data_IF_177513354396
#
_entry.id   IF_177513354396
#
_cell.length_a   1.000
_cell.length_b   1.000
_cell.length_c   1.000
_cell.angle_alpha   90.00
_cell.angle_beta   90.00
_cell.angle_gamma   90.00
#
_symmetry.space_group_name_H-M   'P 1'
#
loop_
_entity.id
_entity.type
_entity.pdbx_description
1 polymer ?
#
# COMPACT_ATOMS: atom_id res chain seq x y z
N UNK A 1 30.44 -26.25 -11.27
CA UNK A 1 29.37 -26.78 -11.14
C UNK A 1 29.06 -25.58 -9.48
N UNK A 2 29.40 -24.61 -9.57
CA UNK A 2 29.18 -23.64 -8.14
C UNK A 2 28.49 -22.50 -8.50
N UNK A 3 28.17 -21.84 -9.38
CA UNK A 3 26.95 -20.27 -9.44
C UNK A 3 25.65 -20.75 -9.91
N UNK A 4 25.48 -22.13 -10.06
CA UNK A 4 24.04 -22.21 -10.35
C UNK A 4 23.25 -22.09 -8.75
N UNK A 5 23.91 -22.89 -7.73
CA UNK A 5 23.13 -22.64 -6.20
C UNK A 5 22.96 -21.52 -5.67
N UNK A 6 23.51 -20.48 -6.37
CA UNK A 6 23.53 -19.40 -5.33
C UNK A 6 22.45 -18.30 -6.25
N UNK A 7 22.12 -18.92 -7.30
CA UNK A 7 21.40 -17.79 -8.03
C UNK A 7 19.79 -18.82 -7.52
N UNK A 8 19.36 -19.86 -7.53
CA UNK A 8 18.71 -20.43 -6.57
C UNK A 8 18.09 -19.99 -4.96
N UNK A 9 19.05 -19.45 -4.37
CA UNK A 9 18.79 -19.67 -3.38
C UNK A 9 17.93 -18.17 -3.40
N UNK A 10 18.96 -16.91 -4.16
CA UNK A 10 18.28 -15.92 -4.41
C UNK A 10 17.15 -15.66 -4.72
N UNK A 11 16.33 -16.65 -5.85
CA UNK A 11 15.15 -16.42 -5.97
C UNK A 11 14.09 -16.99 -4.62
N UNK A 12 14.59 -17.96 -3.97
CA UNK A 12 13.57 -18.31 -2.84
C UNK A 12 13.60 -17.40 -1.83
N UNK A 13 14.65 -16.67 -1.95
CA UNK A 13 14.50 -15.11 -0.44
C UNK A 13 13.66 -14.04 -0.74
N UNK A 14 13.37 -14.26 -2.42
CA UNK A 14 12.40 -12.41 -3.02
C UNK A 14 11.34 -13.55 -2.53
N UNK A 15 10.83 -14.54 -2.91
CA UNK A 15 9.22 -15.16 -3.11
C UNK A 15 9.22 -15.36 -1.28
N UNK A 16 9.77 -15.42 -0.28
CA UNK A 16 9.05 -15.34 0.93
C UNK A 16 8.90 -13.65 1.52
N UNK A 17 9.44 -12.83 0.89
CA UNK A 17 9.16 -10.99 1.44
C UNK A 17 7.80 -10.55 0.77
N UNK A 18 7.26 -11.24 -0.32
CA UNK A 18 6.26 -10.56 -1.59
C UNK A 18 5.17 -11.72 -0.82
N UNK A 19 5.17 -12.85 0.55
CA UNK A 19 4.53 -13.28 1.35
C UNK A 19 3.97 -12.38 2.81
N UNK A 20 4.85 -11.52 3.03
CA UNK A 20 4.90 -10.58 4.42
C UNK A 20 4.30 -9.52 4.34
N UNK A 21 3.55 -8.96 2.95
CA UNK A 21 2.76 -7.89 2.62
C UNK A 21 1.31 -8.17 2.74
N UNK A 22 0.64 -9.28 2.93
CA UNK A 22 -0.53 -9.40 2.85
C UNK A 22 -1.30 -9.76 3.99
N UNK A 23 -1.55 -8.97 4.84
CA UNK A 23 -1.78 -8.91 6.30
C UNK A 23 -2.56 -7.93 5.85
N UNK A 24 -3.63 -8.37 5.76
CA UNK A 24 -5.36 -6.86 5.97
C UNK A 24 -4.89 -6.15 6.95
N UNK A 25 -4.51 -5.44 6.49
CA UNK A 25 -4.40 -4.25 7.89
C UNK A 25 -5.66 -3.69 8.03
N UNK A 26 -5.91 -4.09 9.53
CA UNK A 26 -7.34 -3.39 10.03
C UNK A 26 -7.22 -2.11 9.90
N UNK A 27 -8.01 -1.36 9.15
CA UNK A 27 -7.88 0.07 9.37
C UNK A 27 -8.13 0.82 10.43
N UNK A 28 -7.22 1.54 11.00
CA UNK A 28 -7.24 2.17 12.03
C UNK A 28 -8.39 2.66 12.79
N UNK A 29 -9.23 3.11 11.93
CA UNK A 29 -10.80 3.53 12.75
C UNK A 29 -11.59 2.12 13.04
N UNK A 30 -11.34 1.07 12.51
CA UNK A 30 -11.71 -0.38 12.86
C UNK A 30 -11.05 -0.92 14.57
N UNK A 31 -9.74 -0.45 14.67
CA UNK A 31 -8.80 -0.94 15.25
C UNK A 31 -8.51 -0.03 16.95
N UNK A 32 -8.28 -0.87 17.82
CA UNK A 32 -8.12 0.02 19.05
C UNK A 32 -7.95 1.15 18.95
N UNK A 33 -7.11 1.82 17.86
CA UNK A 33 -6.61 3.03 17.99
C UNK A 33 -7.06 4.39 18.12
N UNK A 34 -8.52 3.68 17.29
CA UNK A 34 -10.09 4.49 17.40
C UNK A 34 -10.43 5.00 18.87
N UNK A 35 -10.32 3.96 19.89
CA UNK A 35 -10.60 3.97 21.13
C UNK A 35 -9.72 4.90 21.70
N UNK A 36 -8.46 4.72 21.80
CA UNK A 36 -7.10 5.19 22.66
C UNK A 36 -7.32 7.08 22.34
N UNK A 37 -7.58 7.24 20.83
CA UNK A 37 -7.68 8.62 19.98
C UNK A 37 -9.10 9.30 20.39
N UNK A 38 -9.67 8.72 21.45
CA UNK A 38 -11.48 9.43 21.79
C UNK A 38 -12.85 9.85 20.79
N UNK A 39 -12.46 8.52 19.36
CA UNK A 39 -13.56 9.07 18.48
C UNK A 39 -14.97 8.92 18.71
N UNK A 40 -15.80 10.09 18.85
CA UNK A 40 -17.08 9.70 19.10
C UNK A 40 -17.42 8.62 18.44
N UNK A 41 -18.81 8.11 18.46
CA UNK A 41 -20.05 7.26 17.59
C UNK A 41 -20.31 7.76 17.00
N UNK A 42 -20.27 9.24 16.29
CA UNK A 42 -20.83 9.82 15.57
C UNK A 42 -19.82 10.20 14.65
N UNK A 43 -18.43 10.28 15.02
CA UNK A 43 -16.99 10.59 14.15
C UNK A 43 -16.97 9.23 13.42
N UNK A 44 -17.03 7.95 14.09
CA UNK A 44 -17.07 7.04 13.78
C UNK A 44 -18.01 6.21 12.45
N UNK A 45 -18.91 6.82 12.80
CA UNK A 45 -20.39 6.55 12.13
C UNK A 45 -20.02 7.37 10.81
N UNK A 46 -19.51 8.39 10.76
CA UNK A 46 -19.08 9.20 9.55
C UNK A 46 -18.08 8.61 8.64
N UNK A 47 -16.75 8.60 9.51
CA UNK A 47 -15.76 7.85 8.39
C UNK A 47 -16.18 6.71 8.11
N UNK A 48 -17.07 5.87 8.63
CA UNK A 48 -17.55 4.20 7.47
C UNK A 48 -18.48 5.12 6.62
N UNK A 49 -19.04 6.07 6.46
CA UNK A 49 -20.04 6.56 5.46
C UNK A 49 -19.24 6.94 4.26
N UNK A 50 -17.97 7.72 4.67
CA UNK A 50 -17.13 7.87 3.67
C UNK A 50 -16.51 6.82 3.31
N UNK A 51 -15.62 5.98 3.79
CA UNK A 51 -15.42 4.93 3.53
C UNK A 51 -15.84 3.90 2.47
N UNK A 52 -17.55 3.80 2.70
CA UNK A 52 -18.40 3.26 2.01
C UNK A 52 -18.52 4.20 0.42
N UNK A 53 -18.23 5.72 0.88
CA UNK A 53 -18.73 6.16 -0.59
C UNK A 53 -17.70 5.81 -1.63
N UNK A 54 -16.29 5.71 -1.08
CA UNK A 54 -14.97 5.46 -1.67
C UNK A 54 -14.84 4.00 -2.41
N UNK A 55 -15.53 3.34 -1.70
CA UNK A 55 -14.98 1.54 -2.17
C UNK A 55 -15.14 1.54 -3.20
N UNK A 56 -16.57 1.67 -4.37
CA UNK A 56 -16.33 1.31 -5.55
C UNK A 56 -14.80 2.19 -6.59
N UNK A 57 -14.56 3.53 -6.43
CA UNK A 57 -14.13 4.15 -6.97
C UNK A 57 -12.11 3.58 -6.33
N UNK A 58 -11.82 2.90 -5.32
CA UNK A 58 -11.02 2.55 -5.29
C UNK A 58 -10.65 1.00 -5.61
N UNK A 59 -12.01 -0.01 -5.57
CA UNK A 59 -11.24 -1.10 -6.86
C UNK A 59 -11.42 -1.10 -7.63
N UNK A 60 -11.88 -0.06 -8.48
CA UNK A 60 -11.64 0.33 -9.97
C UNK A 60 -10.40 0.91 -10.08
N UNK A 61 -10.23 1.74 -9.27
CA UNK A 61 -8.36 2.78 -9.59
C UNK A 61 -7.84 1.52 -9.33
N UNK A 62 -7.77 0.20 -7.82
CA UNK A 62 -6.91 -0.60 -7.76
C UNK A 62 -6.96 -1.71 -9.23
N UNK A 63 -7.85 -2.25 -9.44
CA UNK A 63 -8.20 -2.99 -10.99
C UNK A 63 -7.63 -2.78 -11.82
N UNK A 64 -7.37 -1.24 -12.34
CA UNK A 64 -6.67 -0.84 -13.39
C UNK A 64 -5.18 -0.43 -13.24
N UNK A 65 -4.92 -0.63 -12.04
CA UNK A 65 -3.28 -0.59 -11.87
C UNK A 65 -2.61 -2.68 -12.10
N UNK A 66 -4.06 -3.24 -11.00
CA UNK A 66 -3.83 -4.59 -11.84
C UNK A 66 -3.97 -4.51 -13.44
N UNK A 67 -4.56 -4.35 -14.06
CA UNK A 67 -4.18 -4.56 -15.52
C UNK A 67 -3.26 -3.61 -16.32
N UNK A 68 -2.88 -2.52 -16.15
CA UNK A 68 -1.48 -2.04 -16.48
C UNK A 68 -0.59 -3.02 -16.45
N UNK A 69 -0.27 -3.22 -15.18
CA UNK A 69 0.80 -4.17 -14.34
C UNK A 69 1.12 -5.68 -14.80
N UNK A 70 -0.31 -5.95 -15.32
CA UNK A 70 -0.41 -7.05 -15.99
C UNK A 70 0.08 -7.38 -17.48
N UNK A 71 -0.32 -5.98 -18.38
CA UNK A 71 0.33 -5.89 -19.44
C UNK A 71 1.61 -5.60 -19.58
N UNK A 72 2.22 -5.13 -18.59
CA UNK A 72 3.11 -4.99 -18.46
C UNK A 72 4.20 -6.27 -18.17
N UNK A 73 3.91 -7.34 -17.47
CA UNK A 73 4.07 -8.51 -17.37
C UNK A 73 4.42 -8.94 -18.49
N UNK A 74 3.23 -8.95 -19.32
CA UNK A 74 2.92 -9.81 -20.35
C UNK A 74 4.02 -9.54 -21.73
N UNK A 75 4.88 -8.01 -21.67
CA UNK A 75 5.28 -7.56 -22.66
C UNK A 75 6.93 -7.78 -22.25
N UNK A 76 6.91 -7.87 -20.92
CA UNK A 76 8.17 -7.82 -20.42
C UNK A 76 9.04 -9.70 -20.25
N UNK A 77 7.70 -10.66 -21.02
CA UNK A 77 7.90 -11.95 -20.90
C UNK A 77 8.05 -12.25 -22.36
N UNK A 78 8.32 -11.44 -23.68
CA UNK A 78 8.24 -11.15 -24.83
C UNK A 78 9.31 -11.30 -25.30
N UNK A 79 10.12 -12.17 -26.00
CA UNK A 79 11.03 -12.33 -26.74
C UNK A 79 11.35 -11.29 -27.99
N UNK A 80 10.77 -10.33 -28.20
CA UNK A 80 10.94 -9.65 -29.02
C UNK A 80 10.72 -8.46 -28.43
N UNK A 81 10.39 -8.21 -27.04
CA UNK A 81 10.60 -7.03 -26.40
C UNK A 81 11.69 -5.72 -26.58
N UNK A 82 10.67 -4.04 -26.64
CA UNK A 82 11.24 -3.09 -27.07
C UNK A 82 11.60 -1.67 -25.99
N UNK A 83 12.42 -1.44 -25.58
CA UNK A 83 11.87 -0.41 -24.86
C UNK A 83 10.76 0.90 -25.96
N UNK A 84 11.19 1.23 -26.72
CA UNK A 84 10.14 1.61 -27.42
C UNK A 84 8.38 1.14 -27.06
N UNK A 85 8.01 0.13 -27.36
CA UNK A 85 7.06 -0.77 -27.23
C UNK A 85 6.62 -0.83 -25.65
N UNK A 86 7.15 -0.51 -25.04
CA UNK A 86 7.02 -0.57 -23.37
C UNK A 86 6.79 0.44 -22.61
N UNK A 87 7.31 2.05 -23.97
CA UNK A 87 6.73 2.97 -23.19
C UNK A 87 5.56 3.48 -22.57
N UNK A 88 4.41 3.01 -23.76
CA UNK A 88 3.18 3.40 -23.71
C UNK A 88 2.38 2.19 -22.56
N UNK A 89 2.83 1.74 -22.39
CA UNK A 89 2.41 0.67 -21.19
C UNK A 89 2.70 0.90 -19.82
N UNK A 90 4.39 1.54 -19.56
CA UNK A 90 4.83 2.44 -18.75
C UNK A 90 4.10 3.27 -18.25
N UNK A 91 3.95 4.68 -18.95
CA UNK A 91 3.16 5.36 -18.97
C UNK A 91 1.47 5.03 -18.09
N UNK A 92 0.80 4.15 -19.20
CA UNK A 92 -0.42 3.25 -18.32
C UNK A 92 -0.31 2.92 -16.97
N UNK A 93 0.92 2.07 -16.49
CA UNK A 93 1.04 2.04 -15.34
C UNK A 93 1.12 2.71 -14.54
N UNK A 94 2.23 4.56 -14.50
CA UNK A 94 2.25 4.87 -14.13
C UNK A 94 1.05 6.14 -13.17
N UNK A 95 0.10 6.32 -14.84
CA UNK A 95 -1.46 6.94 -14.59
C UNK A 95 -2.19 6.40 -13.85
N UNK A 96 -2.07 4.50 -13.99
CA UNK A 96 -3.09 4.11 -13.03
C UNK A 96 -2.93 4.11 -11.67
N UNK A 97 -1.55 3.86 -11.51
CA UNK A 97 -0.86 4.26 -10.21
C UNK A 97 -1.40 5.63 -9.09
N UNK A 98 -1.02 6.93 -10.48
CA UNK A 98 -0.94 8.25 -9.65
C UNK A 98 -2.88 8.66 -8.98
N UNK A 99 -3.47 7.42 -10.24
CA UNK A 99 -5.23 7.71 -10.01
C UNK A 99 -5.54 6.94 -9.02
N UNK A 100 -4.90 5.90 -8.58
CA UNK A 100 -5.13 4.59 -7.43
C UNK A 100 -4.92 6.08 -6.48
N UNK A 101 -3.73 5.93 -6.20
CA UNK A 101 -3.15 7.44 -5.09
C UNK A 101 -4.17 8.58 -4.55
N UNK A 102 -4.61 8.82 -6.05
CA UNK A 102 -4.95 10.03 -5.56
C UNK A 102 -6.43 10.19 -5.06
N UNK A 103 -7.25 9.17 -5.54
CA UNK A 103 -8.90 8.36 -4.74
C UNK A 103 -8.60 8.08 -3.21
N UNK A 104 -7.11 7.54 -3.14
CA UNK A 104 -6.94 7.32 -2.06
C UNK A 104 -6.54 8.45 -1.03
N UNK A 105 -5.94 9.08 -1.27
CA UNK A 105 -5.43 10.68 -0.59
C UNK A 105 -6.90 11.43 -0.45
N UNK A 106 -7.58 11.71 -1.32
CA UNK A 106 -9.18 12.26 -1.53
C UNK A 106 -9.73 11.57 -0.12
N UNK A 107 -10.12 10.27 -0.44
CA UNK A 107 -10.65 9.68 0.75
C UNK A 107 -9.98 10.37 2.14
N UNK A 108 -8.89 9.83 2.18
CA UNK A 108 -8.15 10.13 3.40
C UNK A 108 -8.00 11.88 3.98
N UNK A 109 -8.22 12.66 3.02
CA UNK A 109 -8.58 13.92 3.82
C UNK A 109 -9.97 14.39 3.83
N UNK A 110 -10.83 14.12 3.32
CA UNK A 110 -12.31 13.77 3.88
C UNK A 110 -12.41 13.22 5.86
N UNK A 111 -11.56 12.07 5.60
CA UNK A 111 -11.76 11.12 7.36
C UNK A 111 -10.91 12.27 7.84
N UNK A 112 -9.88 12.97 7.15
CA UNK A 112 -8.79 13.93 8.25
C UNK A 112 -9.72 15.20 8.60
N UNK A 113 -11.20 15.36 7.82
CA UNK A 113 -12.27 17.14 8.01
C UNK A 113 -13.05 16.20 9.39
N UNK A 114 -13.07 14.73 9.42
CA UNK A 114 -14.12 14.49 10.78
C UNK A 114 -13.36 14.92 12.28
N UNK A 115 -11.97 14.39 12.04
CA UNK A 115 -10.82 14.43 13.31
C UNK A 115 -10.48 15.68 13.78
N UNK A 116 -11.25 15.81 15.32
CA UNK A 116 -10.82 17.26 15.77
C UNK A 116 -8.54 17.60 15.57
N UNK A 117 -8.24 18.72 15.24
CA UNK A 117 -6.37 18.67 15.75
C UNK A 117 -5.81 17.67 16.64
N UNK A 118 -6.82 17.85 17.91
CA UNK A 118 -5.89 16.91 18.75
C UNK A 118 -6.34 15.51 18.57
N UNK A 119 -7.20 14.49 18.28
CA UNK A 119 -7.06 13.55 17.36
C UNK A 119 -6.39 13.52 16.79
N UNK A 120 -6.27 14.01 15.71
CA UNK A 120 -4.89 14.24 14.72
C UNK A 120 -3.61 13.96 15.06
N UNK A 121 -3.10 14.81 16.34
CA UNK A 121 -1.74 14.67 16.54
C UNK A 121 -1.59 13.51 17.19
N UNK A 122 -2.27 13.14 17.96
CA UNK A 122 -2.46 11.60 18.71
C UNK A 122 -2.32 10.21 17.60
N UNK A 123 -2.74 10.45 16.77
CA UNK A 123 -3.06 9.58 15.44
C UNK A 123 -2.03 9.76 14.84
N UNK A 124 -0.94 10.48 14.55
CA UNK A 124 0.05 10.90 13.95
C UNK A 124 1.38 10.56 15.04
N UNK A 125 1.24 10.37 16.09
CA UNK A 125 2.20 9.91 16.70
C UNK A 125 2.22 8.68 17.06
N UNK A 126 0.79 8.18 16.91
CA UNK A 126 0.98 6.45 17.10
C UNK A 126 1.43 6.00 15.97
N UNK A 127 1.18 6.26 14.61
CA UNK A 127 2.10 6.03 13.55
C UNK A 127 3.54 6.42 13.73
N UNK A 128 4.10 7.01 13.95
CA UNK A 128 5.29 7.34 13.95
C UNK A 128 5.76 6.54 14.90
N UNK A 129 5.42 6.05 16.29
CA UNK A 129 5.91 4.98 17.01
C UNK A 129 5.75 3.69 16.21
N UNK A 130 4.89 3.23 15.50
CA UNK A 130 4.78 2.26 15.06
C UNK A 130 5.75 1.94 14.06
N UNK A 131 6.37 3.25 13.06
CA UNK A 131 7.17 3.19 11.99
C UNK A 131 8.75 2.54 12.65
N UNK A 132 8.64 3.68 13.82
CA UNK A 132 10.31 3.68 14.36
C UNK A 132 10.24 2.35 15.30
N UNK A 133 9.30 1.39 15.79
CA UNK A 133 9.35 -0.32 15.97
C UNK A 133 9.47 -0.90 14.80
N UNK A 134 9.21 -0.80 13.61
CA UNK A 134 9.45 -1.74 12.73
C UNK A 134 10.47 -1.56 12.03
N UNK A 135 11.02 -0.28 12.20
CA UNK A 135 12.57 0.06 11.86
C UNK A 135 13.76 -0.48 12.80
N UNK A 136 13.29 -0.43 13.72
CA UNK A 136 14.07 -1.18 15.14
C UNK A 136 13.91 -2.49 15.23
N UNK A 137 13.18 -2.77 14.47
CA UNK A 137 13.08 -4.66 14.43
C UNK A 137 13.35 -5.26 13.47
N UNK A 138 13.56 -4.58 12.07
CA UNK A 138 13.74 -4.88 11.11
C UNK A 138 15.61 -4.69 10.86
N UNK A 139 16.30 -3.60 11.76
CA UNK A 139 17.44 -3.42 12.11
C UNK A 139 18.27 -4.57 12.35
N UNK A 140 17.89 -5.80 12.47
CA UNK A 140 18.87 -6.46 13.43
C UNK A 140 19.08 -7.68 11.84
N UNK A 141 19.81 -7.11 10.94
CA UNK A 141 20.66 -7.67 9.72
C UNK A 141 21.92 -6.97 9.91
N UNK A 142 22.71 -7.58 11.18
CA UNK A 142 24.00 -7.10 10.93
C UNK A 142 24.26 -8.37 10.19
N UNK A 143 25.69 -7.95 8.96
CA UNK A 143 26.57 -9.21 8.26
C UNK A 143 27.37 -9.31 9.23
N UNK A 144 27.89 -10.68 9.53
CA UNK A 144 29.05 -11.41 10.50
C UNK A 144 29.46 -11.89 8.95
#
# INVERSE_FOLDING_TARGET
MKPFFRVLTCLLFCALFAFAQNRAQVPWWNSPVASDIGLSQAQSQRIRQIVHSYRERLFDARNEVQKAEAALDELMNDGQMSAEAAKPIINRVAQARANSSHVFLEMSTRIREVLTYEQWRQLVQRWDEVKGKRLADGGLITPQ
#
